data_IF_066953629062
#
_entry.id   IF_066953629062
#
_cell.length_a   1.000
_cell.length_b   1.000
_cell.length_c   1.000
_cell.angle_alpha   90.00
_cell.angle_beta   90.00
_cell.angle_gamma   90.00
#
_symmetry.space_group_name_H-M   'P 1'
#
loop_
_entity.id
_entity.type
_entity.pdbx_description
1 polymer ?
#
# COMPACT_ATOMS: atom_id res chain seq x y z
N UNK A 1 77.21 -44.61 -26.99
CA UNK A 1 77.98 -42.71 -26.55
C UNK A 1 76.48 -42.03 -26.31
N UNK A 2 76.35 -42.17 -25.19
CA UNK A 2 74.92 -41.41 -24.54
C UNK A 2 75.42 -39.78 -24.32
N UNK A 3 74.90 -38.94 -25.48
CA UNK A 3 75.42 -37.69 -24.89
C UNK A 3 74.54 -36.89 -24.51
N UNK A 4 74.91 -35.90 -23.19
CA UNK A 4 74.34 -35.76 -22.10
C UNK A 4 73.66 -34.21 -22.36
N UNK A 5 73.88 -33.98 -23.33
CA UNK A 5 73.16 -32.42 -24.02
C UNK A 5 71.48 -32.51 -24.59
N UNK A 6 71.30 -33.90 -25.27
CA UNK A 6 69.98 -34.25 -25.08
C UNK A 6 69.14 -34.77 -24.19
N UNK A 7 69.51 -35.14 -23.00
CA UNK A 7 68.62 -35.47 -21.97
C UNK A 7 68.21 -34.23 -21.02
N UNK A 8 69.24 -32.71 -21.45
CA UNK A 8 68.61 -31.27 -20.92
C UNK A 8 68.13 -30.89 -21.85
N UNK A 9 67.82 -31.05 -22.88
CA UNK A 9 66.83 -30.37 -23.48
C UNK A 9 65.24 -30.64 -23.47
N UNK A 10 65.20 -31.78 -22.92
CA UNK A 10 63.40 -32.64 -23.16
C UNK A 10 63.06 -32.13 -21.58
N UNK A 11 64.12 -31.76 -20.42
CA UNK A 11 63.04 -31.28 -19.04
C UNK A 11 62.43 -30.11 -19.19
N UNK A 12 62.53 -29.23 -19.81
CA UNK A 12 61.70 -28.33 -19.51
C UNK A 12 60.29 -28.57 -20.23
N UNK A 13 59.83 -29.01 -21.51
CA UNK A 13 59.00 -29.21 -21.74
C UNK A 13 57.89 -30.24 -21.26
N UNK A 14 58.26 -30.91 -19.75
CA UNK A 14 57.93 -32.03 -19.53
C UNK A 14 57.14 -31.19 -18.28
N UNK A 15 58.10 -30.47 -17.78
CA UNK A 15 57.59 -29.59 -16.57
C UNK A 15 56.72 -28.79 -17.12
N UNK A 16 56.71 -28.30 -17.83
CA UNK A 16 55.80 -26.86 -18.78
C UNK A 16 54.17 -27.64 -18.94
N UNK A 17 54.64 -28.65 -19.63
CA UNK A 17 53.22 -29.64 -19.69
C UNK A 17 52.53 -30.18 -18.44
N UNK A 18 53.35 -30.30 -17.55
CA UNK A 18 52.30 -30.94 -16.29
C UNK A 18 51.93 -29.94 -15.56
N UNK A 19 52.62 -28.42 -15.12
CA UNK A 19 52.10 -27.10 -14.74
C UNK A 19 50.70 -26.49 -15.29
N UNK A 20 50.72 -27.18 -16.82
CA UNK A 20 49.80 -26.71 -17.46
C UNK A 20 48.25 -27.38 -17.25
N UNK A 21 48.93 -28.93 -17.33
CA UNK A 21 47.64 -29.65 -16.24
C UNK A 21 47.06 -29.19 -15.00
N UNK A 22 47.88 -28.98 -14.21
CA UNK A 22 47.81 -28.88 -12.90
C UNK A 22 46.58 -27.31 -12.73
N UNK A 23 47.09 -26.41 -13.72
CA UNK A 23 46.38 -24.91 -13.80
C UNK A 23 44.94 -25.30 -14.30
N UNK A 24 44.77 -26.09 -15.72
CA UNK A 24 43.41 -26.02 -15.52
C UNK A 24 43.12 -26.90 -15.05
N UNK A 25 43.11 -28.49 -14.07
CA UNK A 25 42.51 -29.07 -13.03
C UNK A 25 42.34 -28.33 -11.60
N UNK A 26 43.33 -26.98 -11.53
CA UNK A 26 42.32 -26.01 -10.24
C UNK A 26 41.66 -25.12 -10.89
N UNK A 27 41.80 -24.70 -11.74
CA UNK A 27 40.19 -23.33 -12.50
C UNK A 27 38.95 -24.26 -12.42
N UNK A 28 38.81 -26.05 -13.17
CA UNK A 28 37.80 -26.66 -13.38
C UNK A 28 37.20 -26.97 -11.95
N UNK A 29 37.97 -27.18 -10.49
CA UNK A 29 37.96 -27.30 -9.30
C UNK A 29 37.02 -25.97 -8.77
N UNK A 30 37.32 -24.86 -8.63
CA UNK A 30 37.22 -23.61 -8.03
C UNK A 30 36.23 -23.37 -8.99
N UNK A 31 35.20 -23.50 -10.43
CA UNK A 31 34.37 -23.34 -10.63
C UNK A 31 33.41 -24.14 -10.27
N UNK A 32 33.42 -25.41 -10.29
CA UNK A 32 32.69 -26.27 -9.04
C UNK A 32 32.42 -25.98 -8.02
N UNK A 33 33.14 -25.78 -7.27
CA UNK A 33 33.38 -25.23 -6.14
C UNK A 33 32.19 -23.58 -5.82
N UNK A 34 32.35 -23.16 -6.96
CA UNK A 34 31.82 -21.83 -6.79
C UNK A 34 30.23 -22.16 -6.84
N UNK A 35 29.99 -22.65 -7.97
CA UNK A 35 28.63 -22.93 -8.54
C UNK A 35 28.22 -23.78 -7.17
N UNK A 36 28.75 -24.82 -6.58
CA UNK A 36 28.25 -25.53 -5.73
C UNK A 36 28.02 -24.72 -4.21
N UNK A 37 28.91 -23.66 -3.91
CA UNK A 37 28.48 -22.08 -2.52
C UNK A 37 27.27 -21.82 -3.45
N UNK A 38 27.61 -21.24 -4.52
CA UNK A 38 25.89 -20.27 -4.43
C UNK A 38 24.87 -21.13 -4.72
N UNK A 39 24.83 -21.98 -5.24
CA UNK A 39 23.37 -23.09 -4.88
C UNK A 39 22.90 -23.56 -3.43
N UNK A 40 24.31 -23.61 -2.66
CA UNK A 40 24.17 -23.77 -1.12
C UNK A 40 23.52 -22.28 -0.65
N UNK A 41 24.14 -21.50 -1.05
CA UNK A 41 23.12 -20.10 -0.58
C UNK A 41 22.07 -19.65 -1.18
N UNK A 42 21.76 -20.06 -2.31
CA UNK A 42 20.16 -19.70 -2.75
C UNK A 42 19.46 -21.31 -1.76
N UNK A 43 19.89 -21.92 -1.69
CA UNK A 43 18.78 -22.92 -0.89
C UNK A 43 18.69 -22.45 0.73
N UNK A 44 19.94 -22.06 1.21
CA UNK A 44 19.63 -21.15 2.69
C UNK A 44 19.02 -20.03 2.14
N UNK A 45 19.09 -19.72 1.70
CA UNK A 45 18.04 -18.40 1.27
C UNK A 45 16.76 -18.34 1.16
N UNK A 46 15.90 -19.52 0.70
CA UNK A 46 14.83 -20.19 1.08
C UNK A 46 14.64 -20.95 2.13
N UNK A 47 14.96 -21.18 2.73
CA UNK A 47 14.87 -22.04 4.36
C UNK A 47 14.59 -21.47 5.15
N UNK A 48 15.20 -19.84 4.70
CA UNK A 48 14.68 -18.39 5.61
C UNK A 48 13.35 -18.08 5.37
N UNK A 49 12.80 -18.68 4.05
CA UNK A 49 11.72 -17.94 4.04
C UNK A 49 10.49 -18.84 4.65
N UNK A 50 10.91 -20.13 4.50
CA UNK A 50 10.03 -20.98 5.18
C UNK A 50 8.90 -20.86 6.25
N UNK A 51 9.74 -20.38 7.18
CA UNK A 51 9.09 -20.31 8.20
C UNK A 51 7.58 -19.11 8.23
N UNK A 52 7.84 -18.10 7.03
CA UNK A 52 6.61 -17.11 6.48
C UNK A 52 5.91 -17.64 5.91
N UNK A 53 6.57 -18.53 5.03
CA UNK A 53 5.24 -19.19 3.85
C UNK A 53 4.53 -20.24 4.43
N UNK A 54 5.45 -20.98 5.56
CA UNK A 54 4.36 -21.47 5.96
C UNK A 54 3.30 -21.07 6.95
N UNK A 55 3.74 -19.56 7.25
CA UNK A 55 2.07 -18.85 8.05
C UNK A 55 1.34 -18.33 6.58
N UNK A 56 1.74 -17.88 6.13
CA UNK A 56 1.64 -16.54 4.80
C UNK A 56 0.50 -17.64 3.89
N UNK A 57 0.83 -18.62 3.55
CA UNK A 57 -0.36 -19.64 2.54
C UNK A 57 -1.24 -20.25 3.20
N UNK A 58 -1.29 -20.65 4.14
CA UNK A 58 -2.62 -21.14 4.85
C UNK A 58 -3.15 -20.10 5.05
N UNK A 59 -3.01 -19.09 5.66
CA UNK A 59 -3.78 -18.01 6.64
C UNK A 59 -3.98 -16.97 5.56
N UNK A 60 -3.21 -16.70 4.58
CA UNK A 60 -3.57 -15.51 3.44
C UNK A 60 -4.17 -15.56 1.98
N UNK A 61 -3.09 -16.69 1.43
CA UNK A 61 -2.86 -17.36 0.07
C UNK A 61 -4.07 -18.54 0.07
N UNK A 62 -4.64 -19.51 0.88
CA UNK A 62 -5.30 -20.41 0.72
C UNK A 62 -6.97 -19.75 1.18
N UNK A 63 -6.98 -19.08 1.73
CA UNK A 63 -8.41 -18.24 2.18
C UNK A 63 -8.74 -16.90 0.70
N UNK A 64 -7.69 -16.88 0.26
CA UNK A 64 -7.79 -15.87 -1.02
C UNK A 64 -8.54 -16.91 -2.50
N UNK A 65 -7.23 -17.85 -2.41
CA UNK A 65 -8.06 -18.61 -3.54
C UNK A 65 -9.34 -19.60 -3.17
N UNK A 66 -9.83 -19.60 -1.97
CA UNK A 66 -10.85 -20.38 -1.59
C UNK A 66 -11.89 -19.60 -1.95
N UNK A 67 -11.75 -17.81 -1.09
CA UNK A 67 -12.79 -17.30 -2.10
C UNK A 67 -13.03 -16.49 -3.08
N UNK A 68 -12.13 -17.49 -4.22
CA UNK A 68 -12.31 -16.85 -5.50
C UNK A 68 -12.89 -17.87 -6.13
N UNK A 69 -12.66 -19.58 -5.15
CA UNK A 69 -13.55 -20.52 -5.40
C UNK A 69 -14.60 -20.29 -5.62
N UNK A 70 -15.31 -19.86 -4.24
CA UNK A 70 -16.50 -19.81 -3.55
C UNK A 70 -17.29 -18.96 -4.42
N UNK A 71 -16.70 -17.64 -5.13
CA UNK A 71 -17.46 -16.81 -5.89
C UNK A 71 -17.95 -17.18 -7.26
N UNK A 72 -17.60 -18.48 -7.53
CA UNK A 72 -18.27 -19.00 -8.74
C UNK A 72 -19.35 -20.44 -8.34
N UNK A 73 -19.66 -19.83 -7.05
CA UNK A 73 -21.02 -21.25 -6.12
C UNK A 73 -21.97 -20.00 -5.76
N UNK A 74 -23.42 -20.92 -6.14
CA UNK A 74 -24.37 -20.16 -5.42
C UNK A 74 -24.16 -20.99 -4.05
N UNK A 75 -23.88 -19.99 -2.90
CA UNK A 75 -23.78 -20.88 -1.85
C UNK A 75 -24.42 -19.77 -0.41
N UNK A 76 -24.69 -20.62 0.26
CA UNK A 76 -25.72 -19.58 1.59
C UNK A 76 -24.79 -20.04 3.04
N UNK A 77 -23.59 -20.63 2.93
CA UNK A 77 -23.07 -20.81 4.12
C UNK A 77 -23.59 -22.35 4.62
N UNK A 78 -24.63 -22.96 4.56
CA UNK A 78 -24.98 -23.82 5.67
C UNK A 78 -25.39 -24.95 4.83
N UNK A 79 -25.98 -24.87 3.54
CA UNK A 79 -26.39 -26.20 2.26
C UNK A 79 -25.10 -26.08 1.50
N UNK A 80 -25.22 -27.37 0.53
CA UNK A 80 -24.48 -27.96 0.04
C UNK A 80 -24.29 -26.39 -1.53
N UNK A 81 -23.45 -25.86 -1.83
CA UNK A 81 -23.32 -24.94 -3.17
C UNK A 81 -23.82 -25.58 -4.07
N UNK A 82 -24.59 -25.13 -5.39
CA UNK A 82 -24.47 -25.34 -6.71
C UNK A 82 -23.50 -24.44 -7.50
N UNK A 83 -22.64 -25.11 -8.45
CA UNK A 83 -22.14 -24.61 -8.99
C UNK A 83 -22.56 -23.62 -10.20
N UNK A 84 -22.46 -22.14 -9.89
CA UNK A 84 -23.08 -21.46 -10.96
C UNK A 84 -22.27 -20.73 -11.79
N UNK A 85 -20.59 -20.56 -11.68
CA UNK A 85 -19.64 -20.12 -12.72
C UNK A 85 -20.04 -18.74 -12.81
N UNK A 86 -20.05 -17.55 -13.77
CA UNK A 86 -19.83 -16.46 -13.75
C UNK A 86 -21.24 -15.68 -13.06
N UNK A 87 -22.43 -16.42 -12.89
CA UNK A 87 -23.60 -16.05 -12.86
C UNK A 87 -23.64 -15.44 -11.73
N UNK A 88 -22.86 -14.97 -10.40
CA UNK A 88 -22.87 -14.15 -9.07
C UNK A 88 -21.71 -13.39 -9.82
N UNK A 89 -21.35 -13.03 -10.55
CA UNK A 89 -20.63 -11.76 -11.29
C UNK A 89 -21.16 -11.26 -12.12
N UNK A 90 -21.95 -11.67 -12.43
CA UNK A 90 -23.23 -11.34 -13.89
C UNK A 90 -24.15 -10.42 -12.78
N UNK A 91 -24.55 -10.82 -12.27
CA UNK A 91 -25.96 -10.45 -11.20
C UNK A 91 -25.21 -9.23 -10.28
N UNK A 92 -24.11 -9.03 -9.70
CA UNK A 92 -23.67 -7.91 -9.08
C UNK A 92 -23.21 -6.72 -9.90
N UNK A 93 -22.84 -6.89 -11.66
CA UNK A 93 -22.53 -6.09 -12.26
C UNK A 93 -24.13 -5.31 -12.69
N UNK A 94 -24.89 -6.35 -12.28
CA UNK A 94 -26.30 -5.34 -13.09
C UNK A 94 -27.17 -4.76 -11.69
N UNK A 95 -26.34 -5.13 -10.47
CA UNK A 95 -27.24 -4.69 -9.24
C UNK A 95 -26.64 -2.69 -9.10
N UNK A 96 -27.67 -2.21 -9.20
CA UNK A 96 -27.23 -0.53 -9.16
C UNK A 96 -26.80 -0.36 -7.79
N UNK A 97 -26.77 -1.11 -6.42
CA UNK A 97 -26.25 -0.56 -5.39
C UNK A 97 -24.55 -1.07 -5.52
N UNK A 98 -24.53 -2.27 -5.94
CA UNK A 98 -23.40 -2.31 -6.54
C UNK A 98 -22.08 -1.18 -7.18
N UNK A 99 -22.77 -0.89 -8.14
CA UNK A 99 -22.25 0.33 -9.09
C UNK A 99 -22.45 1.16 -8.22
N UNK A 100 -22.96 1.90 -7.18
CA UNK A 100 -23.42 3.25 -6.25
C UNK A 100 -21.75 2.57 -5.01
N UNK A 101 -21.88 1.44 -4.77
CA UNK A 101 -21.22 1.65 -3.99
C UNK A 101 -19.53 1.61 -4.12
N UNK A 102 -19.59 1.45 -5.64
CA UNK A 102 -17.95 1.45 -5.95
C UNK A 102 -17.96 2.72 -6.26
N UNK A 103 -18.68 3.81 -6.33
CA UNK A 103 -18.83 4.94 -7.04
C UNK A 103 -18.21 6.02 -5.73
N UNK A 104 -18.63 5.17 -4.24
CA UNK A 104 -18.84 5.97 -3.26
C UNK A 104 -17.05 5.66 -2.79
N UNK A 105 -16.89 4.55 -3.02
CA UNK A 105 -14.85 4.37 -2.81
C UNK A 105 -14.16 4.78 -4.01
N UNK A 106 -14.73 5.40 -4.57
CA UNK A 106 -13.85 6.24 -5.86
C UNK A 106 -13.85 7.89 -4.90
N UNK A 107 -14.89 8.44 -4.93
CA UNK A 107 -15.12 9.36 -3.96
C UNK A 107 -14.28 9.19 -2.54
N UNK A 108 -14.12 8.22 -2.17
CA UNK A 108 -13.37 7.71 -0.51
C UNK A 108 -12.06 7.94 -0.64
N UNK A 109 -11.34 7.53 -2.38
CA UNK A 109 -10.25 7.60 -2.75
C UNK A 109 -9.88 9.01 -2.91
N UNK A 110 -10.64 9.68 -2.95
CA UNK A 110 -10.24 11.77 -2.94
C UNK A 110 -9.80 11.67 -1.71
N UNK A 111 -10.98 11.68 -0.54
CA UNK A 111 -10.64 11.75 1.01
C UNK A 111 -9.62 11.20 2.01
N UNK A 112 -9.36 9.62 1.34
CA UNK A 112 -8.05 8.85 1.78
C UNK A 112 -6.43 8.83 1.13
N UNK A 113 -6.99 9.47 0.28
CA UNK A 113 -5.40 9.18 -0.28
C UNK A 113 -5.02 10.66 -1.07
N UNK A 114 -5.54 11.41 -1.86
CA UNK A 114 -5.36 12.58 -2.38
C UNK A 114 -5.09 13.97 -1.44
N UNK A 115 -6.40 13.73 -0.06
CA UNK A 115 -6.08 15.28 0.54
C UNK A 115 -5.30 14.51 1.76
N UNK A 116 -4.84 13.71 2.22
CA UNK A 116 -4.15 13.04 3.71
C UNK A 116 -2.48 13.24 2.48
N UNK A 117 -2.42 12.94 1.58
CA UNK A 117 -1.23 13.10 1.27
C UNK A 117 -0.80 14.83 0.86
N UNK A 118 -1.99 15.13 0.04
CA UNK A 118 -1.22 16.22 0.53
C UNK A 118 -1.33 17.51 1.45
N UNK A 119 -2.54 17.59 2.39
CA UNK A 119 -2.18 17.41 3.94
C UNK A 119 -0.92 17.06 4.29
N UNK A 120 -0.20 15.68 4.13
CA UNK A 120 0.83 15.56 4.88
C UNK A 120 2.37 16.29 4.41
N UNK A 121 2.33 16.48 3.05
CA UNK A 121 3.23 17.21 2.18
C UNK A 121 3.04 18.53 2.54
N UNK A 122 2.01 19.17 2.93
CA UNK A 122 1.84 20.88 3.06
C UNK A 122 2.58 20.89 4.32
N UNK A 123 2.32 20.06 5.57
CA UNK A 123 2.48 19.93 7.11
C UNK A 123 4.61 19.56 7.12
N UNK A 124 4.36 18.50 6.59
CA UNK A 124 5.61 18.15 6.34
C UNK A 124 7.00 18.93 5.69
N UNK A 125 6.64 20.16 4.61
CA UNK A 125 7.13 21.13 3.95
C UNK A 125 7.34 22.56 4.96
N UNK A 126 6.24 22.76 5.79
CA UNK A 126 6.26 23.75 7.01
C UNK A 126 7.28 23.15 8.07
N UNK A 127 7.17 22.40 8.18
CA UNK A 127 8.16 21.60 9.56
C UNK A 127 9.96 21.66 8.78
N UNK A 128 9.94 21.35 7.94
CA UNK A 128 11.22 21.24 7.11
C UNK A 128 12.31 22.46 7.52
N UNK A 129 10.99 23.41 6.92
CA UNK A 129 11.39 24.98 6.85
C UNK A 129 12.00 25.32 7.97
N UNK A 130 11.00 25.40 8.98
CA UNK A 130 11.01 26.32 10.06
C UNK A 130 11.40 25.80 11.37
N UNK A 131 13.19 25.11 10.89
CA UNK A 131 13.93 24.20 12.39
C UNK A 131 13.58 24.60 13.42
N UNK A 132 12.57 23.99 13.55
CA UNK A 132 11.64 23.53 14.75
C UNK A 132 12.43 23.61 16.14
N UNK A 133 12.88 23.99 16.48
CA UNK A 133 13.19 23.19 17.76
C UNK A 133 12.78 22.76 18.63
N UNK A 134 12.52 21.46 19.08
CA UNK A 134 11.76 19.80 19.63
C UNK A 134 10.91 20.20 18.70
N UNK A 135 11.20 19.67 17.48
CA UNK A 135 10.24 18.68 16.56
C UNK A 135 9.55 17.80 16.84
N UNK A 136 10.28 16.54 17.93
CA UNK A 136 9.81 15.38 18.42
C UNK A 136 8.41 15.64 18.77
N UNK A 137 7.75 16.17 19.67
CA UNK A 137 6.88 16.54 20.37
C UNK A 137 5.54 16.84 19.32
N UNK A 138 6.21 17.57 18.68
CA UNK A 138 5.13 17.85 17.15
C UNK A 138 4.59 16.85 15.91
N UNK A 139 6.07 15.94 15.91
CA UNK A 139 5.93 14.94 14.66
C UNK A 139 4.41 13.97 16.00
N UNK A 140 4.87 13.66 17.23
CA UNK A 140 4.52 12.47 18.15
C UNK A 140 2.45 13.02 18.00
N UNK A 141 2.15 14.19 18.30
CA UNK A 141 1.21 14.51 18.02
C UNK A 141 0.61 14.84 16.97
N UNK A 142 1.41 15.06 15.81
CA UNK A 142 0.32 14.99 14.20
C UNK A 142 0.46 13.36 13.86
N UNK A 143 1.38 12.92 14.27
CA UNK A 143 1.40 11.00 14.33
C UNK A 143 0.42 10.53 15.17
N UNK A 144 -0.51 10.66 16.56
CA UNK A 144 -1.18 10.67 17.15
C UNK A 144 -2.33 9.70 16.81
N UNK A 145 -3.49 10.42 15.24
CA UNK A 145 -4.52 10.13 14.89
C UNK A 145 -3.95 8.42 14.25
N UNK A 146 -2.91 8.80 13.57
CA UNK A 146 -2.61 7.13 13.20
C UNK A 146 -2.52 5.73 14.50
N UNK A 147 -2.57 6.03 15.46
CA UNK A 147 -2.42 4.87 16.36
C UNK A 147 -3.82 4.54 17.33
N UNK A 148 -4.63 5.00 16.76
CA UNK A 148 -5.48 5.25 17.53
C UNK A 148 -6.72 4.36 16.25
N UNK A 149 -7.28 2.99 16.76
CA UNK A 149 -8.04 2.10 16.33
C UNK A 149 -8.87 2.82 15.54
N UNK A 150 -9.66 2.18 14.07
CA UNK A 150 -10.12 2.76 13.30
C UNK A 150 -11.72 3.05 14.07
N UNK A 151 -12.29 1.59 15.01
CA UNK A 151 -13.32 2.21 15.66
C UNK A 151 -13.63 2.96 16.82
N UNK A 152 -12.71 3.29 17.32
CA UNK A 152 -12.76 4.27 18.02
C UNK A 152 -12.68 5.59 17.86
N UNK A 153 -11.81 6.14 16.66
CA UNK A 153 -12.03 6.90 15.88
C UNK A 153 -13.71 7.56 15.47
N UNK A 154 -13.98 6.02 14.74
CA UNK A 154 -15.86 6.40 14.00
C UNK A 154 -16.22 6.97 15.12
N UNK A 155 -16.06 6.40 16.45
CA UNK A 155 -17.25 6.25 17.85
C UNK A 155 -16.78 7.98 17.70
N UNK A 156 -15.67 8.73 18.13
CA UNK A 156 -15.68 9.32 19.22
C UNK A 156 -15.94 10.81 17.50
N UNK A 157 -15.99 10.52 16.22
CA UNK A 157 -16.26 11.16 15.09
C UNK A 157 -17.88 11.26 15.50
N UNK A 158 -18.26 10.30 15.36
CA UNK A 158 -19.73 10.22 15.72
C UNK A 158 -20.14 11.08 16.74
N UNK A 159 -19.65 10.82 17.77
CA UNK A 159 -19.94 12.16 18.57
C UNK A 159 -19.67 13.89 18.52
N UNK A 160 -18.77 14.01 17.94
CA UNK A 160 -18.21 15.50 17.16
C UNK A 160 -19.16 15.38 16.04
N UNK A 161 -19.58 14.91 15.09
CA UNK A 161 -21.05 15.14 14.15
C UNK A 161 -22.28 14.61 14.72
N UNK A 162 -22.51 14.44 15.93
CA UNK A 162 -23.93 14.78 16.08
C UNK A 162 -24.66 15.93 16.26
N UNK A 163 -25.76 16.07 15.89
CA UNK A 163 -26.31 17.06 15.40
C UNK A 163 -26.37 18.52 16.98
N UNK A 164 -26.27 17.68 18.31
CA UNK A 164 -25.70 18.68 19.41
C UNK A 164 -24.13 18.44 19.71
N UNK A 165 -23.56 17.76 18.43
CA UNK A 165 -22.03 18.13 19.02
C UNK A 165 -21.10 19.29 19.04
N UNK A 166 -19.98 18.29 19.25
CA UNK A 166 -18.99 19.69 19.47
C UNK A 166 -18.74 20.17 17.98
N UNK A 167 -18.70 19.57 17.15
CA UNK A 167 -18.34 20.97 15.51
C UNK A 167 -19.76 21.84 15.56
N UNK A 168 -20.89 21.21 15.78
CA UNK A 168 -22.16 22.34 15.67
C UNK A 168 -22.28 23.46 16.97
N UNK A 169 -21.54 22.87 18.27
CA UNK A 169 -21.83 24.18 19.29
C UNK A 169 -20.44 25.02 18.86
N UNK A 170 -19.95 24.46 17.84
CA UNK A 170 -18.12 25.57 17.29
C UNK A 170 -18.94 26.24 16.94
N UNK A 171 -20.20 25.83 15.48
CA UNK A 171 -20.35 26.58 14.05
C UNK A 171 -21.18 27.56 14.85
N UNK A 172 -22.10 27.28 15.95
CA UNK A 172 -23.03 28.26 16.54
C UNK A 172 -22.32 29.26 16.89
N UNK A 173 -21.16 28.67 17.89
CA UNK A 173 -20.54 29.90 18.82
C UNK A 173 -19.91 30.78 17.66
N UNK A 174 -19.48 30.63 15.90
CA UNK A 174 -18.57 31.59 15.45
C UNK A 174 -19.69 32.15 14.83
N UNK A 175 -21.07 31.96 15.01
CA UNK A 175 -22.06 32.72 13.69
C UNK A 175 -22.59 31.88 12.54
N UNK A 176 -21.88 31.21 12.57
CA UNK A 176 -22.18 29.77 11.37
C UNK A 176 -23.28 28.94 11.73
N UNK A 177 -23.92 29.07 12.63
CA UNK A 177 -24.96 28.30 13.05
C UNK A 177 -26.09 27.36 11.94
N UNK A 178 -26.11 28.02 10.91
CA UNK A 178 -27.08 27.69 9.23
C UNK A 178 -26.45 26.91 8.78
N UNK A 179 -24.74 26.45 9.03
CA UNK A 179 -24.17 25.33 8.53
C UNK A 179 -24.53 24.14 9.42
N UNK A 180 -24.63 24.11 10.69
CA UNK A 180 -24.69 23.10 11.62
C UNK A 180 -25.90 21.69 11.12
N UNK A 181 -25.97 20.88 11.00
CA UNK A 181 -26.59 19.85 10.77
C UNK A 181 -26.59 18.60 11.10
N UNK A 182 -26.81 17.47 10.92
CA UNK A 182 -26.73 16.16 11.04
C UNK A 182 -25.56 15.44 9.92
N UNK A 183 -24.20 15.75 10.32
CA UNK A 183 -23.45 15.80 9.02
C UNK A 183 -23.55 14.02 8.65
N UNK A 184 -23.87 12.89 9.61
CA UNK A 184 -23.59 11.55 9.04
C UNK A 184 -24.89 11.17 8.65
N UNK A 185 -25.85 11.75 8.56
CA UNK A 185 -27.80 11.58 8.78
C UNK A 185 -27.65 12.09 7.78
N UNK A 186 -27.04 12.67 7.03
CA UNK A 186 -27.44 13.87 5.50
C UNK A 186 -27.09 13.07 4.04
N UNK A 187 -28.35 12.88 3.59
CA UNK A 187 -27.85 11.93 2.01
C UNK A 187 -27.04 12.86 1.26
N UNK A 188 -26.25 13.85 1.26
CA UNK A 188 -25.22 14.86 0.71
C UNK A 188 -23.81 14.67 1.59
N UNK A 189 -23.93 15.02 2.90
CA UNK A 189 -22.84 15.82 3.43
C UNK A 189 -22.22 13.95 4.21
N UNK A 190 -22.96 12.86 4.53
CA UNK A 190 -22.59 11.89 5.08
C UNK A 190 -21.31 11.08 4.39
N UNK A 191 -21.42 10.70 2.99
CA UNK A 191 -19.94 10.49 2.50
C UNK A 191 -19.07 11.23 2.33
N UNK A 192 -19.25 12.22 2.64
CA UNK A 192 -17.58 13.53 2.53
C UNK A 192 -17.75 13.72 3.98
N UNK A 193 -18.46 13.48 4.80
CA UNK A 193 -18.36 13.54 6.46
C UNK A 193 -17.23 12.08 6.44
N UNK A 194 -17.58 11.16 6.42
CA UNK A 194 -17.50 9.62 6.43
C UNK A 194 -15.66 10.27 5.80
N UNK A 195 -15.32 10.80 5.06
CA UNK A 195 -14.20 10.81 4.10
C UNK A 195 -13.04 11.75 5.15
N UNK A 196 -13.76 12.56 5.86
CA UNK A 196 -13.07 13.82 6.51
C UNK A 196 -12.85 12.67 8.07
N UNK A 197 -13.17 12.22 8.35
CA UNK A 197 -12.55 11.09 9.43
C UNK A 197 -11.64 10.12 8.73
N UNK A 198 -11.99 9.50 7.90
CA UNK A 198 -10.31 8.99 6.73
C UNK A 198 -9.39 9.76 6.82
N UNK A 199 -9.79 10.90 6.25
CA UNK A 199 -8.30 11.91 5.99
C UNK A 199 -7.74 12.12 6.89
N UNK A 200 -8.19 12.40 8.41
CA UNK A 200 -7.54 12.73 9.78
C UNK A 200 -6.97 11.10 10.27
N UNK A 201 -7.31 10.14 9.87
CA UNK A 201 -6.86 8.97 10.08
C UNK A 201 -5.80 8.36 9.53
N UNK A 202 -5.09 9.59 8.44
CA UNK A 202 -4.77 8.47 7.02
C UNK A 202 -3.23 9.51 6.99
N UNK A 203 -3.67 11.23 7.25
CA UNK A 203 -2.32 12.54 7.22
C UNK A 203 -1.37 11.55 7.83
N UNK A 204 -1.56 11.22 9.02
CA UNK A 204 -0.73 10.79 9.66
C UNK A 204 0.67 9.70 9.57
N UNK A 205 -0.15 9.05 8.73
CA UNK A 205 0.68 7.65 7.89
C UNK A 205 1.41 8.67 6.88
N UNK A 206 0.95 9.09 5.63
CA UNK A 206 1.49 9.61 5.16
C UNK A 206 2.96 10.88 5.78
N UNK A 207 2.92 11.24 6.45
CA UNK A 207 3.28 12.49 6.72
C UNK A 207 4.67 11.77 7.35
N UNK A 208 4.60 10.28 8.58
CA UNK A 208 6.01 10.13 8.65
C UNK A 208 6.48 9.11 7.32
N UNK A 209 5.69 8.52 6.63
CA UNK A 209 6.81 8.06 5.28
C UNK A 209 7.48 9.62 4.49
N UNK A 210 6.71 10.95 4.25
CA UNK A 210 7.13 11.33 3.94
C UNK A 210 7.83 12.48 4.07
N UNK A 211 8.20 12.48 6.04
CA UNK A 211 9.48 12.79 6.95
C UNK A 211 10.78 11.61 6.58
N UNK A 212 10.21 10.48 6.58
CA UNK A 212 11.31 9.62 5.81
C UNK A 212 12.49 9.48 5.17
N UNK A 213 11.51 9.96 3.92
CA UNK A 213 11.84 10.54 2.53
C UNK A 213 12.77 11.45 2.52
N UNK A 214 12.65 12.90 3.04
CA UNK A 214 13.12 13.86 3.07
C UNK A 214 14.19 13.65 3.36
N UNK A 215 14.75 13.29 4.71
CA UNK A 215 15.88 12.60 5.17
C UNK A 215 16.89 11.66 4.22
N UNK A 216 16.42 11.28 2.72
CA UNK A 216 17.24 10.32 1.82
C UNK A 216 17.60 11.75 1.12
N UNK A 217 17.32 12.76 1.05
CA UNK A 217 17.00 14.14 -0.28
C UNK A 217 18.59 14.90 0.45
N UNK A 218 19.39 14.80 -0.39
CA UNK A 218 20.95 15.52 -0.06
C UNK A 218 20.29 17.06 -0.09
N UNK A 219 21.22 17.65 0.76
CA UNK A 219 20.98 19.65 1.55
C UNK A 219 21.63 19.64 -0.35
N UNK A 220 22.80 19.55 -0.18
CA UNK A 220 23.59 20.50 -2.01
C UNK A 220 22.21 20.34 -2.74
N UNK A 221 21.47 19.67 -3.13
CA UNK A 221 20.52 20.07 -4.05
C UNK A 221 19.28 21.00 -3.82
N UNK A 222 19.03 21.47 -1.93
CA UNK A 222 18.70 22.58 -2.33
C UNK A 222 19.23 23.97 -1.75
N UNK A 223 20.95 23.95 -1.41
CA UNK A 223 21.41 24.73 -1.85
C UNK A 223 22.28 25.42 -3.30
N UNK A 224 21.93 24.13 -4.11
CA UNK A 224 21.84 24.65 -5.30
C UNK A 224 20.48 25.03 -5.95
N UNK A 225 19.21 24.76 -5.76
CA UNK A 225 18.25 25.54 -6.08
C UNK A 225 18.19 26.81 -5.61
N UNK A 226 18.35 27.24 -4.36
CA UNK A 226 18.23 28.14 -3.69
C UNK A 226 19.80 29.49 -4.14
N UNK A 227 20.64 28.78 -4.74
CA UNK A 227 21.79 29.38 -5.46
C UNK A 227 21.36 30.12 -7.11
N UNK A 228 20.69 29.07 -7.61
CA UNK A 228 19.42 29.31 -8.66
C UNK A 228 18.64 30.35 -8.26
N UNK A 229 18.41 31.11 -7.11
CA UNK A 229 17.24 31.65 -6.80
C UNK A 229 16.10 31.13 -6.95
N UNK A 230 15.69 29.85 -6.33
CA UNK A 230 14.33 29.33 -6.24
C UNK A 230 13.72 29.69 -4.99
N UNK A 231 12.47 30.34 -5.13
CA UNK A 231 11.81 30.73 -4.01
C UNK A 231 11.10 29.25 -3.17
N UNK A 232 10.71 29.34 -2.40
CA UNK A 232 9.85 27.81 -1.13
C UNK A 232 9.20 27.31 -1.84
N UNK A 233 8.68 27.79 -2.59
CA UNK A 233 7.20 26.84 -3.92
C UNK A 233 8.04 26.23 -5.11
N UNK A 234 8.63 27.27 -5.80
CA UNK A 234 10.08 26.16 -6.92
C UNK A 234 11.07 25.01 -5.90
N UNK A 235 11.09 25.47 -4.86
CA UNK A 235 12.80 24.00 -4.39
C UNK A 235 11.51 23.23 -3.85
N UNK A 236 10.09 23.28 -3.58
CA UNK A 236 9.07 22.45 -3.10
C UNK A 236 8.77 21.43 -4.39
N UNK A 237 9.00 21.93 -5.63
CA UNK A 237 8.51 21.56 -6.93
C UNK A 237 9.54 20.51 -7.59
N UNK A 238 10.80 21.33 -7.87
CA UNK A 238 12.09 21.00 -8.38
C UNK A 238 12.85 20.28 -7.33
N UNK A 239 12.67 20.07 -6.30
CA UNK A 239 13.83 19.43 -5.27
C UNK A 239 12.73 18.49 -4.65
N UNK A 240 12.01 18.66 -3.51
CA UNK A 240 11.41 17.73 -2.65
C UNK A 240 10.66 17.38 -3.04
N UNK A 241 9.41 17.31 -4.04
CA UNK A 241 8.02 16.55 -4.82
C UNK A 241 9.08 15.17 -5.70
N UNK A 242 9.97 15.67 -6.21
CA UNK A 242 10.53 14.67 -7.07
C UNK A 242 11.54 13.56 -6.29
N UNK A 243 11.83 14.20 -5.07
CA UNK A 243 13.05 13.55 -4.46
C UNK A 243 12.31 12.06 -3.27
N UNK A 244 10.72 13.29 -3.51
CA UNK A 244 9.81 12.11 -2.76
C UNK A 244 9.04 10.96 -3.18
N UNK A 245 9.38 10.97 -4.74
CA UNK A 245 8.24 10.25 -5.22
C UNK A 245 7.72 8.86 -5.25
N UNK A 246 9.04 8.01 -4.47
CA UNK A 246 9.24 6.79 -4.21
C UNK A 246 8.31 6.48 -2.88
N UNK A 247 8.54 7.86 -1.80
CA UNK A 247 7.41 7.44 -0.91
C UNK A 247 5.74 7.91 -1.14
N UNK A 248 5.77 8.81 -2.37
CA UNK A 248 4.35 9.19 -3.08
C UNK A 248 3.37 7.67 -3.19
N UNK A 249 4.18 6.75 -3.91
CA UNK A 249 3.89 5.91 -4.73
C UNK A 249 3.55 4.74 -3.32
N UNK A 250 4.28 4.90 -2.34
CA UNK A 250 3.93 3.67 -0.95
C UNK A 250 2.19 4.18 -0.33
N UNK A 251 2.73 5.52 -0.10
CA UNK A 251 1.56 6.32 0.61
C UNK A 251 0.26 6.20 -0.30
N UNK A 252 0.47 6.24 -1.54
CA UNK A 252 -0.77 6.17 -2.48
C UNK A 252 -1.21 4.64 -2.75
N UNK A 253 -0.36 3.82 -2.93
CA UNK A 253 -1.03 2.71 -2.97
C UNK A 253 -1.56 2.29 -1.48
N UNK A 254 -1.07 2.63 -0.41
CA UNK A 254 -1.51 1.99 0.96
C UNK A 254 -2.96 2.90 1.27
N UNK A 255 -3.15 4.23 1.10
CA UNK A 255 -4.41 5.09 1.05
C UNK A 255 -5.03 4.45 -0.07
N UNK A 256 -4.91 4.68 -1.16
CA UNK A 256 -6.11 3.65 -1.85
C UNK A 256 -6.65 2.50 -1.87
N UNK A 257 -5.62 1.55 -1.36
CA UNK A 257 -6.33 0.13 -0.72
C UNK A 257 -6.87 0.99 0.59
N UNK A 258 -6.67 1.27 1.48
CA UNK A 258 -7.56 1.43 2.48
C UNK A 258 -8.90 2.10 1.99
N UNK A 259 -8.82 3.61 1.25
CA UNK A 259 -10.13 3.20 1.08
C UNK A 259 -11.28 2.42 -0.17
N UNK A 260 -10.57 1.87 -0.96
CA UNK A 260 -11.37 0.83 -1.78
C UNK A 260 -11.94 -0.63 -0.72
N UNK A 261 -10.93 -0.84 0.55
CA UNK A 261 -11.14 -1.85 1.09
C UNK A 261 -12.04 -1.56 2.68
N UNK A 262 -12.39 0.33 2.55
CA UNK A 262 -12.98 0.83 3.56
C UNK A 262 -14.38 0.02 4.23
N UNK A 263 -14.05 -0.36 5.24
CA UNK A 263 -15.19 -1.58 6.34
C UNK A 263 -15.65 -0.60 7.08
N UNK A 264 -14.56 -0.97 8.29
CA UNK A 264 -14.67 -0.43 9.83
C UNK A 264 -15.49 1.16 9.86
N UNK A 265 -14.36 1.87 9.15
CA UNK A 265 -14.90 2.96 9.35
C UNK A 265 -16.25 3.54 8.91
N UNK A 266 -16.89 3.19 7.66
CA UNK A 266 -18.35 3.10 7.25
C UNK A 266 -19.26 2.51 7.74
N UNK A 267 -18.77 1.12 8.61
CA UNK A 267 -19.59 0.35 9.52
C UNK A 267 -20.07 0.80 10.57
N UNK A 268 -19.21 1.63 11.10
CA UNK A 268 -19.13 2.14 12.64
C UNK A 268 -19.74 3.33 12.57
N UNK A 269 -19.10 4.26 11.64
CA UNK A 269 -20.08 6.08 11.38
C UNK A 269 -21.52 5.95 10.95
N UNK A 270 -21.91 5.12 10.16
CA UNK A 270 -23.19 5.50 9.47
C UNK A 270 -23.79 3.88 8.95
N UNK A 271 -23.32 2.95 8.81
CA UNK A 271 -23.60 1.54 8.84
C UNK A 271 -24.16 1.52 7.52
N UNK A 272 -23.53 2.69 6.54
CA UNK A 272 -24.00 2.99 5.15
C UNK A 272 -25.10 3.24 5.16
N UNK A 273 -25.45 4.30 5.47
CA UNK A 273 -26.71 5.24 5.83
C UNK A 273 -26.32 6.87 5.74
N UNK A 274 -27.46 7.55 5.32
CA UNK A 274 -28.48 6.95 5.19
C UNK A 274 -29.00 6.33 4.10
N UNK A 275 -30.06 5.61 4.13
CA UNK A 275 -30.46 5.16 3.03
C UNK A 275 -28.81 4.21 2.93
N UNK A 276 -28.87 3.97 1.24
CA UNK A 276 -27.13 3.70 1.03
C UNK A 276 -26.70 4.42 0.29
N UNK A 277 -26.49 5.88 1.17
CA UNK A 277 -25.82 6.93 0.62
C UNK A 277 -24.35 6.64 1.28
N UNK A 278 -23.93 6.03 1.88
CA UNK A 278 -22.23 5.87 2.59
C UNK A 278 -22.18 4.42 2.23
N UNK A 279 -22.60 3.33 1.50
CA UNK A 279 -22.44 1.87 1.03
C UNK A 279 -21.42 1.96 0.39
N UNK A 280 -20.33 1.06 0.98
CA UNK A 280 -19.20 0.48 0.23
C UNK A 280 -19.30 -0.77 -0.40
N UNK A 281 -18.33 -1.20 -1.34
CA UNK A 281 -18.28 -2.58 -1.67
C UNK A 281 -17.99 -3.64 -0.55
N UNK A 282 -17.24 -2.87 0.76
CA UNK A 282 -16.73 -4.10 1.79
C UNK A 282 -17.73 -4.06 2.56
N UNK A 283 -18.78 -3.14 2.80
CA UNK A 283 -19.88 -3.88 3.84
C UNK A 283 -20.73 -4.26 2.73
N UNK A 284 -21.24 -4.55 1.43
CA UNK A 284 -22.15 -5.11 0.86
C UNK A 284 -21.43 -6.85 0.86
N UNK A 285 -20.61 -7.03 1.21
CA UNK A 285 -19.62 -7.90 1.16
C UNK A 285 -19.91 -8.58 2.75
N UNK A 286 -19.98 -7.60 3.77
CA UNK A 286 -20.58 -7.99 5.14
C UNK A 286 -21.85 -8.43 5.14
N UNK A 287 -22.93 -7.44 4.48
CA UNK A 287 -24.37 -8.04 4.38
C UNK A 287 -24.78 -9.31 3.48
N UNK A 288 -23.87 -9.37 2.13
CA UNK A 288 -24.21 -10.50 1.59
C UNK A 288 -24.04 -11.86 2.69
N UNK A 289 -23.11 -11.26 2.88
CA UNK A 289 -22.47 -12.94 3.44
C UNK A 289 -23.31 -13.12 4.83
N UNK A 290 -23.71 -12.13 6.15
CA UNK A 290 -23.91 -12.21 7.01
C UNK A 290 -25.44 -11.88 7.20
N UNK A 291 -25.86 -11.11 6.35
CA UNK A 291 -27.60 -10.67 6.68
C UNK A 291 -28.18 -11.31 5.61
N UNK A 292 -27.96 -11.52 4.32
CA UNK A 292 -28.60 -12.68 3.17
C UNK A 292 -28.39 -13.32 3.05
N UNK A 293 -27.41 -14.48 3.67
CA UNK A 293 -26.44 -15.53 3.23
C UNK A 293 -26.46 -16.03 1.97
N UNK A 294 -25.64 -14.75 1.24
CA UNK A 294 -24.98 -14.93 -0.15
C UNK A 294 -24.00 -14.83 -0.03
N UNK A 295 -23.36 -16.02 0.28
CA UNK A 295 -22.16 -16.15 0.65
C UNK A 295 -20.96 -16.25 -0.68
N UNK A 296 -21.74 -16.92 -1.73
CA UNK A 296 -20.99 -17.14 -3.11
C UNK A 296 -20.94 -15.49 -3.79
N UNK A 297 -22.12 -14.91 -3.50
CA UNK A 297 -22.37 -13.12 -3.98
C UNK A 297 -20.97 -12.34 -3.10
N UNK A 298 -21.09 -12.88 -2.34
CA UNK A 298 -20.26 -12.15 -0.94
C UNK A 298 -18.68 -12.72 -1.28
N UNK A 299 -18.12 -13.65 -1.50
CA UNK A 299 -16.83 -14.01 -2.60
C UNK A 299 -16.87 -12.91 -3.56
N UNK A 300 -17.63 -13.11 -4.65
CA UNK A 300 -17.90 -12.54 -5.90
C UNK A 300 -17.19 -10.88 -5.60
N UNK A 301 -17.67 -10.09 -4.84
CA UNK A 301 -17.49 -8.57 -4.56
C UNK A 301 -16.37 -8.67 -4.12
N UNK A 302 -15.73 -9.71 -3.04
CA UNK A 302 -14.38 -9.50 -2.16
C UNK A 302 -13.32 -9.63 -3.37
N UNK A 303 -13.53 -10.83 -4.24
CA UNK A 303 -13.03 -11.20 -5.45
C UNK A 303 -12.27 -9.90 -6.60
N UNK A 304 -13.55 -9.15 -6.79
CA UNK A 304 -13.48 -8.08 -7.52
C UNK A 304 -13.60 -7.29 -6.67
N UNK A 305 -12.85 -6.88 -5.38
CA UNK A 305 -12.69 -5.92 -4.78
C UNK A 305 -10.53 -6.11 -4.97
N UNK A 306 -10.22 -7.24 -4.34
CA UNK A 306 -8.93 -8.16 -4.89
C UNK A 306 -8.52 -7.56 -5.61
N UNK A 307 -9.27 -8.25 -6.97
CA UNK A 307 -8.44 -8.01 -8.27
C UNK A 307 -8.47 -6.46 -8.75
N UNK A 308 -9.25 -5.56 -8.28
CA UNK A 308 -9.27 -4.08 -7.94
C UNK A 308 -7.86 -3.47 -7.60
N UNK A 309 -7.95 -3.98 -6.35
CA UNK A 309 -6.64 -3.67 -5.08
C UNK A 309 -5.53 -3.39 -6.18
N UNK A 310 -4.92 -4.61 -6.96
CA UNK A 310 -4.07 -5.18 -6.91
C UNK A 310 -3.91 -4.40 -8.45
N UNK A 311 -5.00 -5.01 -9.13
CA UNK A 311 -4.62 -4.17 -10.41
C UNK A 311 -4.37 -1.88 -10.21
N UNK A 312 -4.79 -1.91 -9.40
CA UNK A 312 -4.69 -0.74 -8.89
C UNK A 312 -3.15 -0.42 -8.64
N UNK A 313 -2.64 -1.25 -7.35
CA UNK A 313 -1.70 -1.68 -6.88
C UNK A 313 -0.48 -1.71 -8.01
N UNK A 314 -0.53 -2.47 -8.96
CA UNK A 314 0.38 -2.65 -10.14
C UNK A 314 0.48 -1.18 -10.96
N UNK A 315 -0.84 -0.69 -11.22
CA UNK A 315 -0.37 0.77 -11.94
C UNK A 315 0.23 1.53 -11.23
N UNK A 316 0.02 1.44 -10.42
CA UNK A 316 0.71 2.75 -9.20
C UNK A 316 2.19 1.94 -9.66
N UNK A 317 2.79 1.09 -8.85
CA UNK A 317 4.24 0.71 -9.27
C UNK A 317 4.75 1.00 -10.44
N UNK A 318 3.77 0.71 -11.73
CA UNK A 318 4.47 0.60 -13.06
C UNK A 318 5.04 2.21 -12.99
N UNK A 319 4.00 3.19 -12.95
CA UNK A 319 4.03 4.49 -13.24
C UNK A 319 5.08 5.28 -12.21
N UNK A 320 4.96 4.28 -11.02
CA UNK A 320 5.83 4.80 -9.88
C UNK A 320 7.44 5.01 -9.86
N UNK A 321 8.06 3.71 -10.91
CA UNK A 321 9.19 3.66 -10.65
C UNK A 321 10.22 4.84 -11.56
N UNK A 322 11.45 4.77 -10.88
CA UNK A 322 12.45 6.20 -11.00
C UNK A 322 13.23 5.56 -12.42
N UNK A 323 13.56 6.09 -13.42
CA UNK A 323 14.35 5.39 -14.68
C UNK A 323 15.47 5.25 -14.41
N UNK A 324 16.03 4.45 -13.29
CA UNK A 324 17.29 3.99 -12.69
C UNK A 324 16.99 2.54 -12.05
N UNK A 325 15.59 2.47 -11.52
CA UNK A 325 14.59 1.19 -11.15
C UNK A 325 14.43 0.46 -12.31
N UNK A 326 14.00 0.95 -13.38
CA UNK A 326 13.82 0.15 -14.62
C UNK A 326 14.52 -0.36 -15.38
N UNK A 327 15.74 0.40 -15.54
CA UNK A 327 17.46 -0.15 -16.18
C UNK A 327 17.74 -1.35 -15.55
N UNK A 328 17.61 -1.54 -14.07
CA UNK A 328 17.76 -2.48 -13.30
C UNK A 328 17.39 -3.67 -13.37
N UNK A 329 16.22 -3.89 -14.62
CA UNK A 329 15.19 -4.81 -14.04
C UNK A 329 15.15 -5.19 -15.60
N UNK A 330 15.79 -4.34 -16.53
CA UNK A 330 15.64 -4.42 -18.19
C UNK A 330 17.17 -5.86 -18.35
#
# INVERSE_FOLDING_TARGET
MNDPETIRALQPSVVASTQARERVGRRRRDHRSRADRAFGRSLSGYLFLLPVFAVYVPFVLLPLVHTAFLSLYQWNGLTPGTWAGFANYRALWSDPQLASAFVHSAVLVVFYAVLPIALALFLVSVMSRARIRGAGPYRTLLFLPQIVPTVVVAIAWRWIFAPDGPLNQLLQAIGLGGLARAWLGDFTFALPAVGVIGTWALYGLCMVLFIAGLQKIPQSLYDAAQMDGAGPFAEFLAVTLPGLRGELVVAGTLTIAAAVSSFDLVYVATNGGPGDATTVPSLLVYRLAFSDGRVGGAAAVGTTIAALVFAITMVIRHFGRSPAERDAFA
#
